data_IF_371778950477
#
_entry.id   IF_371778950477
#
_cell.length_a   1.000
_cell.length_b   1.000
_cell.length_c   1.000
_cell.angle_alpha   90.00
_cell.angle_beta   90.00
_cell.angle_gamma   90.00
#
_symmetry.space_group_name_H-M   'P 1'
#
loop_
_entity.id
_entity.type
_entity.pdbx_description
1 polymer ?
#
# COMPACT_ATOMS: atom_id res chain seq x y z
N UNK A 1 -15.31 2.87 -16.59
CA UNK A 1 -14.30 1.54 -16.79
C UNK A 1 -14.84 0.64 -15.55
N UNK A 2 -15.33 -0.46 -15.56
CA UNK A 2 -15.29 -1.27 -14.65
C UNK A 2 -14.00 -2.19 -13.92
N UNK A 3 -14.09 -2.93 -13.41
CA UNK A 3 -12.86 -3.15 -12.55
C UNK A 3 -12.35 -4.90 -13.67
N UNK A 4 -12.91 -5.16 -14.42
CA UNK A 4 -12.83 -6.37 -15.78
C UNK A 4 -12.12 -5.59 -16.36
N UNK A 5 -12.44 -4.16 -17.17
CA UNK A 5 -12.06 -3.31 -18.06
C UNK A 5 -10.71 -2.93 -17.77
N UNK A 6 -10.75 -2.34 -16.57
CA UNK A 6 -9.41 -2.28 -15.84
C UNK A 6 -8.18 -3.55 -15.80
N UNK A 7 -8.76 -4.20 -15.26
CA UNK A 7 -7.36 -5.20 -15.36
C UNK A 7 -6.97 -6.09 -16.87
N UNK A 8 -8.49 -5.57 -18.04
CA UNK A 8 -7.64 -6.29 -18.95
C UNK A 8 -6.48 -4.66 -19.65
N UNK A 9 -6.83 -3.47 -19.07
CA UNK A 9 -5.69 -2.47 -19.30
C UNK A 9 -3.98 -3.24 -18.86
N UNK A 10 -4.32 -3.69 -18.14
CA UNK A 10 -2.96 -4.69 -16.90
C UNK A 10 -1.86 -5.59 -18.07
N UNK A 11 -3.02 -6.31 -18.35
CA UNK A 11 -2.67 -7.54 -19.41
C UNK A 11 -0.94 -7.69 -20.17
N UNK A 12 -0.72 -6.31 -20.43
CA UNK A 12 0.33 -5.91 -21.16
C UNK A 12 1.42 -6.06 -20.18
N UNK A 13 2.44 -6.83 -20.64
CA UNK A 13 4.07 -6.67 -19.80
C UNK A 13 4.37 -5.71 -19.30
N UNK A 14 4.45 -5.21 -20.44
CA UNK A 14 5.58 -3.71 -20.24
C UNK A 14 4.80 -3.01 -18.96
N UNK A 15 3.40 -3.06 -18.94
CA UNK A 15 2.51 -2.28 -17.30
C UNK A 15 2.93 -2.99 -16.35
N UNK A 16 3.13 -4.58 -16.09
CA UNK A 16 4.04 -4.70 -15.01
C UNK A 16 5.63 -4.34 -14.84
N UNK A 17 6.27 -4.69 -15.72
CA UNK A 17 7.49 -3.71 -16.05
C UNK A 17 7.30 -2.21 -15.34
N UNK A 18 6.17 -1.59 -15.89
CA UNK A 18 6.43 -0.15 -15.37
C UNK A 18 5.97 -0.27 -13.82
N UNK A 19 4.94 -1.07 -13.61
CA UNK A 19 5.35 -1.01 -11.83
C UNK A 19 6.37 -1.96 -10.93
N UNK A 20 7.01 -2.74 -11.72
CA UNK A 20 8.26 -3.00 -10.86
C UNK A 20 8.91 -1.77 -10.90
N UNK A 21 9.51 -0.90 -11.84
CA UNK A 21 10.41 0.11 -12.08
C UNK A 21 9.86 0.96 -10.79
N UNK A 22 8.28 1.66 -10.76
CA UNK A 22 7.97 2.39 -9.57
C UNK A 22 8.55 1.87 -8.10
N UNK A 23 8.22 0.38 -7.91
CA UNK A 23 8.62 0.11 -6.74
C UNK A 23 9.83 -0.08 -6.30
N UNK A 24 10.80 0.08 -7.13
CA UNK A 24 12.15 0.53 -7.20
C UNK A 24 12.76 1.63 -7.28
N UNK A 25 11.39 2.81 -8.19
CA UNK A 25 12.03 4.51 -7.60
C UNK A 25 11.85 4.67 -6.23
N UNK A 26 10.73 4.03 -5.58
CA UNK A 26 10.60 4.55 -3.97
C UNK A 26 10.83 3.65 -3.24
N UNK A 27 12.05 2.73 -3.50
CA UNK A 27 12.58 1.39 -2.74
C UNK A 27 11.36 0.55 -1.85
N UNK A 28 9.89 0.46 -2.62
CA UNK A 28 9.01 -0.02 -2.31
C UNK A 28 9.02 -1.54 -2.41
N UNK A 29 8.85 -2.08 -0.91
CA UNK A 29 9.25 -3.30 -0.68
C UNK A 29 8.28 -4.05 -0.63
N UNK A 30 7.31 -5.26 -1.58
CA UNK A 30 6.44 -6.18 -1.03
C UNK A 30 7.13 -7.13 -0.11
N UNK A 31 6.15 -7.36 0.68
CA UNK A 31 6.30 -8.51 1.53
C UNK A 31 6.38 -10.10 0.79
N UNK A 32 5.20 -10.39 0.05
CA UNK A 32 5.40 -11.52 -0.33
C UNK A 32 5.42 -11.57 -1.93
N UNK A 33 5.06 -12.58 -2.84
CA UNK A 33 5.48 -12.65 -4.46
C UNK A 33 4.34 -11.94 -5.13
N UNK A 34 3.02 -11.26 -4.14
CA UNK A 34 2.52 -10.20 -4.85
C UNK A 34 2.53 -8.77 -4.99
N UNK A 35 1.73 -8.14 -5.24
CA UNK A 35 1.94 -6.59 -5.26
C UNK A 35 0.99 -6.18 -4.26
N UNK A 36 0.83 -6.79 -2.32
CA UNK A 36 0.42 -6.59 -1.65
C UNK A 36 0.98 -6.59 -0.56
N UNK A 37 0.84 -5.68 0.36
CA UNK A 37 1.67 -5.59 1.71
C UNK A 37 3.19 -4.89 1.17
N UNK A 38 3.14 -3.55 -0.26
CA UNK A 38 4.08 -2.78 -0.58
C UNK A 38 4.33 -1.86 0.39
N UNK A 39 5.72 -2.44 1.57
CA UNK A 39 5.81 -1.43 2.08
C UNK A 39 6.86 0.03 1.77
N UNK A 40 6.66 1.30 1.61
CA UNK A 40 7.73 2.35 1.49
C UNK A 40 7.56 3.53 2.49
N UNK A 41 8.65 3.74 2.82
CA UNK A 41 9.23 4.71 3.79
C UNK A 41 8.53 5.90 3.92
N UNK A 42 7.97 6.50 4.58
CA UNK A 42 6.71 7.51 5.20
C UNK A 42 7.16 8.79 4.28
N UNK A 43 8.98 9.55 3.71
CA UNK A 43 8.69 10.76 3.06
C UNK A 43 8.48 10.37 1.42
N UNK A 44 8.15 9.44 1.41
CA UNK A 44 8.42 9.01 -0.24
C UNK A 44 6.62 8.53 -0.52
N UNK A 45 5.62 8.22 0.57
CA UNK A 45 4.25 7.56 0.48
C UNK A 45 3.74 8.73 -0.90
N UNK A 46 3.55 9.89 -0.32
CA UNK A 46 2.66 10.86 -1.01
C UNK A 46 3.06 10.44 -2.54
N UNK A 47 4.68 11.01 -3.18
CA UNK A 47 5.10 10.99 -3.89
C UNK A 47 4.45 9.33 -5.04
N UNK A 48 4.51 8.95 -3.99
CA UNK A 48 4.71 6.90 -4.41
C UNK A 48 3.22 6.93 -5.33
N UNK A 49 2.14 7.36 -4.58
CA UNK A 49 0.32 7.75 -4.34
C UNK A 49 0.58 8.18 -5.89
N UNK A 50 0.77 9.12 -6.02
CA UNK A 50 0.64 10.12 -7.02
C UNK A 50 1.42 9.65 -8.32
N UNK A 51 2.58 8.84 -8.15
CA UNK A 51 3.12 8.05 -9.70
C UNK A 51 2.21 7.00 -9.62
N UNK A 52 1.97 5.98 -8.74
CA UNK A 52 0.82 5.15 -9.02
C UNK A 52 -0.07 5.57 -9.64
N UNK A 53 -1.12 6.37 -9.48
CA UNK A 53 -2.71 7.38 -10.21
C UNK A 53 -1.65 7.65 -11.42
N UNK A 54 -0.81 8.49 -11.31
CA UNK A 54 -0.30 9.24 -12.84
C UNK A 54 0.05 7.80 -13.80
N UNK A 55 0.25 6.79 -13.31
CA UNK A 55 0.48 5.52 -14.42
C UNK A 55 -0.90 4.35 -14.05
N UNK A 56 -2.51 4.88 -13.82
CA UNK A 56 -3.15 4.07 -13.85
C UNK A 56 -3.42 2.52 -12.89
N UNK A 57 -2.09 2.50 -11.41
CA UNK A 57 -2.07 1.49 -11.17
C UNK A 57 -3.10 2.08 -9.65
N UNK A 58 -4.48 1.48 -9.55
CA UNK A 58 -5.51 1.32 -8.24
C UNK A 58 -4.48 0.63 -7.08
N UNK A 59 -5.11 1.44 -6.04
CA UNK A 59 -4.37 0.99 -4.60
C UNK A 59 -6.17 0.60 -3.99
N UNK A 60 -6.73 -0.76 -3.60
CA UNK A 60 -7.66 -1.21 -3.17
C UNK A 60 -7.44 -1.39 -1.84
N UNK A 61 -6.57 -1.53 -1.27
CA UNK A 61 -6.44 -1.38 0.82
C UNK A 61 -5.36 -0.96 0.67
N UNK A 62 -5.04 -0.97 2.31
CA UNK A 62 -3.97 -0.72 3.29
C UNK A 62 -4.00 -1.97 4.46
N UNK A 63 -2.59 -2.65 4.82
CA UNK A 63 -2.58 -2.93 5.44
C UNK A 63 -1.59 -2.06 6.33
N UNK A 64 -1.44 -2.17 7.97
CA UNK A 64 -0.60 -1.41 8.83
C UNK A 64 0.75 -2.36 8.98
N UNK A 65 1.59 -1.44 9.22
CA UNK A 65 2.70 -1.80 9.61
C UNK A 65 3.52 -0.82 10.74
N UNK A 66 4.79 -1.34 11.28
CA UNK A 66 5.88 -0.51 12.21
C UNK A 66 7.13 -1.06 11.35
N UNK A 67 7.61 0.28 10.89
CA UNK A 67 9.39 -0.05 10.72
C UNK A 67 10.02 0.47 12.14
N UNK A 68 11.06 -0.78 12.50
CA UNK A 68 11.46 -0.62 13.70
C UNK A 68 13.15 -0.87 13.48
N UNK A 69 14.15 0.22 13.76
CA UNK A 69 15.32 0.40 13.70
C UNK A 69 16.36 -0.59 14.17
N UNK A 70 17.09 -0.79 14.07
CA UNK A 70 18.14 -2.20 14.49
C UNK A 70 17.92 -2.19 15.95
N UNK A 71 17.31 -3.42 16.89
CA UNK A 71 17.14 -3.80 18.02
C UNK A 71 16.31 -3.11 18.55
N UNK A 72 15.98 -2.94 17.98
CA UNK A 72 14.08 -2.73 18.04
C UNK A 72 13.26 -3.87 18.24
N UNK A 73 12.62 -4.09 19.36
CA UNK A 73 10.93 -5.05 19.36
C UNK A 73 10.04 -4.14 19.18
N UNK A 74 9.07 -4.90 18.75
CA UNK A 74 8.01 -4.71 18.29
C UNK A 74 7.02 -4.49 19.44
N UNK A 75 6.16 -3.97 19.96
CA UNK A 75 5.20 -3.74 21.10
C UNK A 75 4.00 -4.34 20.83
N UNK A 76 3.78 -3.92 19.29
CA UNK A 76 1.89 -3.91 18.99
C UNK A 76 1.95 -4.78 17.82
N UNK A 77 2.76 -5.34 17.04
CA UNK A 77 2.81 -6.13 16.19
C UNK A 77 3.59 -7.38 16.23
N UNK A 78 2.93 -8.11 14.80
CA UNK A 78 3.44 -9.65 14.82
C UNK A 78 4.88 -10.13 14.12
N UNK A 79 6.02 -8.99 13.67
CA UNK A 79 6.58 -9.38 13.45
C UNK A 79 6.73 -8.99 11.86
N UNK A 80 7.91 -9.68 10.67
CA UNK A 80 8.12 -9.12 9.57
C UNK A 80 9.48 -9.17 8.90
N UNK A 81 9.66 -8.93 7.28
CA UNK A 81 10.50 -9.48 6.92
C UNK A 81 11.59 -7.84 7.38
N UNK A 82 13.06 -8.12 7.30
CA UNK A 82 13.59 -7.37 7.26
C UNK A 82 13.53 -6.16 6.00
N UNK A 83 13.94 -5.31 6.29
CA UNK A 83 14.18 -4.41 5.20
C UNK A 83 15.16 -4.52 4.34
N UNK A 84 14.80 -4.60 2.89
CA UNK A 84 15.95 -4.72 1.29
C UNK A 84 16.32 -3.60 1.34
N UNK A 85 16.08 -2.39 1.43
CA UNK A 85 16.43 -1.28 1.44
C UNK A 85 17.26 -0.32 2.27
N UNK A 86 16.79 -0.75 3.81
CA UNK A 86 17.00 -0.05 5.31
C UNK A 86 17.17 -0.71 6.20
N UNK A 87 18.16 0.08 6.94
CA UNK A 87 19.02 -0.91 8.73
C UNK A 87 17.45 -0.82 9.03
N UNK A 88 17.06 -1.56 9.21
CA UNK A 88 15.74 -2.33 10.28
C UNK A 88 15.10 -3.45 9.91
N UNK A 89 13.73 -3.57 10.52
CA UNK A 89 12.87 -4.99 10.29
C UNK A 89 10.98 -4.02 10.01
N UNK A 90 10.67 -4.61 9.42
CA UNK A 90 8.91 -4.43 9.54
C UNK A 90 8.74 -5.08 10.04
N UNK A 91 7.16 -4.71 11.17
CA UNK A 91 6.35 -5.78 11.96
C UNK A 91 4.88 -5.66 11.70
N UNK A 92 4.62 -6.18 10.57
CA UNK A 92 2.58 -5.85 10.61
C UNK A 92 1.86 -5.91 12.07
N UNK A 93 0.95 -5.12 12.26
CA UNK A 93 -0.31 -5.00 13.18
C UNK A 93 -1.04 -5.66 12.60
N UNK A 94 -2.18 -6.21 13.79
CA UNK A 94 -2.78 -7.60 14.27
C UNK A 94 -4.04 -6.66 13.09
N UNK A 95 -4.79 -7.31 12.37
CA UNK A 95 -6.28 -7.05 11.45
C UNK A 95 -6.41 -5.88 11.40
N UNK A 96 -5.57 -4.68 11.39
CA UNK A 96 -5.58 -3.32 11.01
C UNK A 96 -5.20 -3.46 9.82
N UNK A 97 -7.02 -3.05 8.73
CA UNK A 97 -7.08 -2.79 7.62
C UNK A 97 -7.76 -1.40 7.16
N UNK A 98 -7.47 -1.01 5.80
CA UNK A 98 -8.75 -0.30 5.39
C UNK A 98 -8.39 -0.44 3.91
N UNK A 99 -9.74 -0.90 3.54
CA UNK A 99 -10.17 -1.77 2.32
C UNK A 99 -11.62 -1.04 1.98
N UNK A 100 -11.53 -0.54 0.49
CA UNK A 100 -12.75 -0.59 -0.29
C UNK A 100 -12.97 -1.64 -0.82
N UNK A 101 -14.44 -1.78 -0.78
CA UNK A 101 -15.29 -3.41 -1.93
C UNK A 101 -14.79 -3.15 -3.04
N UNK A 102 -15.08 -4.22 -3.91
CA UNK A 102 -15.33 -3.98 -5.42
C UNK A 102 -16.14 -3.00 -5.72
N UNK A 103 -17.67 -3.10 -5.22
CA UNK A 103 -18.81 -2.21 -5.80
C UNK A 103 -18.70 -1.01 -5.03
N UNK A 104 -17.92 -0.86 -4.32
CA UNK A 104 -17.13 0.88 -3.83
C UNK A 104 -16.19 1.46 -5.13
N UNK A 105 -15.56 0.54 -4.89
CA UNK A 105 -14.28 0.35 -6.53
C UNK A 105 -15.32 1.11 -8.11
N UNK A 106 -15.87 0.10 -8.52
CA UNK A 106 -16.11 0.03 -9.51
C UNK A 106 -17.35 1.41 -10.05
N UNK A 107 -18.45 1.84 -8.75
CA UNK A 107 -18.50 2.98 -8.33
C UNK A 107 -18.19 4.04 -8.34
N UNK A 108 -16.69 4.45 -8.47
CA UNK A 108 -15.95 5.47 -8.16
C UNK A 108 -15.10 5.36 -9.75
N UNK A 109 -14.85 4.06 -10.42
CA UNK A 109 -14.05 3.97 -11.77
C UNK A 109 -15.22 4.57 -13.24
N UNK A 110 -16.89 4.12 -12.37
CA UNK A 110 -17.81 4.85 -13.42
C UNK A 110 -18.06 5.99 -13.18
N UNK A 111 -18.19 6.23 -12.25
CA UNK A 111 -18.77 7.94 -12.13
C UNK A 111 -17.75 9.10 -12.12
N UNK A 112 -16.42 8.50 -12.16
CA UNK A 112 -15.65 9.56 -12.37
C UNK A 112 -14.79 9.47 -13.64
N UNK A 113 -15.07 8.37 -14.60
CA UNK A 113 -14.36 8.10 -15.68
C UNK A 113 -12.64 7.78 -15.49
N UNK A 114 -12.00 8.35 -16.43
CA UNK A 114 -10.40 8.49 -16.20
C UNK A 114 -9.60 9.18 -15.10
N UNK A 115 -10.85 9.74 -13.93
CA UNK A 115 -10.35 10.23 -13.04
C UNK A 115 -10.69 9.50 -11.57
N UNK A 116 -11.09 8.03 -11.83
CA UNK A 116 -11.60 7.52 -10.92
C UNK A 116 -10.91 6.66 -10.02
N UNK A 117 -9.36 6.50 -10.71
CA UNK A 117 -8.26 5.95 -10.16
C UNK A 117 -7.34 6.81 -9.07
N UNK A 118 -7.43 8.12 -10.01
CA UNK A 118 -6.63 9.10 -8.75
C UNK A 118 -7.73 9.62 -7.76
N UNK A 119 -8.64 9.36 -7.57
CA UNK A 119 -9.83 9.87 -6.69
C UNK A 119 -9.69 8.69 -5.77
N UNK A 120 -10.03 7.50 -6.12
CA UNK A 120 -9.68 6.70 -5.39
C UNK A 120 -8.28 6.11 -4.43
N UNK A 121 -7.00 6.53 -5.35
CA UNK A 121 -6.11 6.30 -4.39
C UNK A 121 -5.96 7.86 -3.42
N UNK A 122 -5.87 9.17 -3.85
CA UNK A 122 -6.52 10.26 -2.95
C UNK A 122 -7.14 9.89 -1.86
N UNK A 123 -8.13 8.92 -1.80
CA UNK A 123 -8.92 8.42 -0.43
C UNK A 123 -8.08 7.74 0.33
N UNK A 124 -7.14 6.70 0.02
CA UNK A 124 -6.33 6.17 0.72
C UNK A 124 -5.50 7.21 1.02
N UNK A 125 -4.70 8.10 0.06
CA UNK A 125 -3.89 9.05 0.73
C UNK A 125 -4.58 9.67 2.07
N UNK A 126 -5.91 9.93 2.21
CA UNK A 126 -6.52 11.24 3.21
C UNK A 126 -6.57 9.81 4.37
N UNK A 127 -6.98 8.34 4.48
CA UNK A 127 -7.07 7.32 5.17
C UNK A 127 -5.77 7.48 5.62
N UNK A 128 -4.47 7.39 5.26
CA UNK A 128 -3.29 7.07 5.87
C UNK A 128 -3.10 8.48 6.50
N UNK A 129 -3.40 9.52 6.23
CA UNK A 129 -2.85 10.99 7.02
C UNK A 129 -3.91 11.17 8.32
N UNK A 130 -4.90 10.62 8.19
CA UNK A 130 -6.17 10.48 9.22
C UNK A 130 -5.99 9.19 9.89
N UNK A 131 -5.01 8.45 9.65
CA UNK A 131 -5.02 7.27 10.56
C UNK A 131 -5.17 7.03 12.12
N UNK A 132 -5.78 6.43 12.88
CA UNK A 132 -6.14 5.86 14.26
C UNK A 132 -6.28 4.49 13.83
N UNK A 133 -5.57 3.79 14.63
CA UNK A 133 -5.12 2.05 14.81
C UNK A 133 -6.42 1.63 15.73
N UNK A 134 -6.52 0.51 15.53
CA UNK A 134 -7.26 -0.20 16.32
C UNK A 134 -6.67 0.13 18.47
N UNK A 135 -7.14 0.08 19.38
CA UNK A 135 -6.68 0.20 20.53
C UNK A 135 -6.35 -0.95 21.47
N UNK A 136 -4.70 -0.75 21.32
CA UNK A 136 -4.50 -1.70 22.36
C UNK A 136 -4.18 -2.00 23.79
N UNK A 137 -4.09 -3.48 24.44
CA UNK A 137 -4.26 -3.41 25.52
C UNK A 137 -4.19 -2.31 26.37
N UNK A 138 -2.99 -1.34 26.68
CA UNK A 138 -2.55 -0.48 27.29
C UNK A 138 -3.14 0.73 26.92
N UNK A 139 -4.19 0.71 25.77
CA UNK A 139 -4.61 2.31 25.73
C UNK A 139 -4.41 2.92 24.85
N UNK A 140 -3.57 2.62 24.35
CA UNK A 140 -3.06 3.29 22.90
C UNK A 140 -3.35 2.80 22.18
N UNK A 141 -3.42 3.87 21.10
CA UNK A 141 -4.17 4.15 19.78
C UNK A 141 -2.93 4.57 18.64
N UNK A 142 -2.02 4.08 17.94
CA UNK A 142 -0.90 4.78 17.05
C UNK A 142 -1.81 5.44 15.88
N UNK A 143 -1.03 6.80 15.61
CA UNK A 143 -1.45 7.31 14.60
C UNK A 143 -0.61 7.76 13.76
N UNK A 144 -0.76 7.87 12.61
CA UNK A 144 0.19 7.94 11.23
C UNK A 144 0.81 9.52 11.39
N UNK A 145 0.02 10.43 11.96
CA UNK A 145 0.46 11.82 12.61
C UNK A 145 1.90 11.49 13.39
N UNK A 146 1.59 10.91 14.41
CA UNK A 146 2.65 10.98 16.23
C UNK A 146 3.54 10.00 15.86
N UNK A 147 3.31 8.79 15.47
CA UNK A 147 3.66 7.07 15.48
C UNK A 147 5.05 7.40 14.00
N UNK A 148 6.12 7.80 14.03
CA UNK A 148 6.65 8.25 13.11
C UNK A 148 7.18 6.55 12.31
N UNK A 149 7.33 5.61 13.11
CA UNK A 149 7.53 3.47 13.03
C UNK A 149 6.12 3.58 11.92
N UNK A 150 5.01 3.73 12.60
CA UNK A 150 3.56 3.50 11.09
C UNK A 150 3.92 3.83 10.31
N UNK A 151 3.25 2.91 9.35
CA UNK A 151 3.72 3.09 8.05
C UNK A 151 2.74 2.02 7.42
N UNK A 152 2.44 2.42 6.14
CA UNK A 152 0.95 1.76 5.29
C UNK A 152 2.15 0.77 4.96
N UNK A 153 1.26 -0.47 4.03
CA UNK A 153 1.51 -1.37 3.37
C UNK A 153 0.30 -1.55 2.42
N UNK A 154 1.01 -1.10 1.11
CA UNK A 154 -0.37 -1.12 0.03
C UNK A 154 -0.42 -2.11 -0.60
N UNK A 155 -2.23 -2.12 -0.97
CA UNK A 155 -2.08 -3.10 -2.00
C UNK A 155 -2.49 -2.85 -3.00
N UNK A 156 -2.34 -3.31 -4.54
CA UNK A 156 -2.57 -2.47 -5.55
C UNK A 156 -3.14 -3.53 -6.06
N UNK A 157 -3.92 -3.34 -6.76
CA UNK A 157 -4.87 -3.98 -7.38
C UNK A 157 -4.92 -4.80 -8.92
N UNK A 158 -4.09 -5.80 -8.65
CA UNK A 158 -3.42 -6.77 -10.05
C UNK A 158 -4.05 -7.77 -10.75
N UNK A 159 -3.67 -8.32 -11.91
CA UNK A 159 -4.14 -10.11 -11.76
C UNK A 159 -3.44 -10.87 -11.17
N UNK A 160 -4.23 -11.68 -10.44
CA UNK A 160 -3.88 -13.11 -9.98
C UNK A 160 -2.39 -13.48 -9.89
N UNK A 161 -2.31 -13.52 -11.62
CA UNK A 161 -0.99 -14.03 -12.10
C UNK A 161 -0.10 -13.21 -11.64
N UNK A 162 0.11 -12.05 -11.41
CA UNK A 162 0.96 -11.23 -11.61
C UNK A 162 2.19 -11.75 -10.23
N UNK A 163 3.05 -11.69 -10.33
CA UNK A 163 4.16 -12.26 -9.54
C UNK A 163 5.72 -10.98 -9.52
N UNK A 164 5.90 -9.97 -8.40
CA UNK A 164 6.97 -9.34 -8.09
C UNK A 164 8.65 -9.53 -8.58
N UNK A 165 9.18 -8.53 -9.09
CA UNK A 165 10.38 -9.53 -9.48
C UNK A 165 11.75 -9.36 -8.41
N UNK A 166 10.96 -9.20 -6.96
CA UNK A 166 11.93 -9.06 -6.05
C UNK A 166 11.98 -9.67 -4.65
N UNK A 167 11.65 -11.22 -5.33
CA UNK A 167 12.17 -12.06 -3.93
C UNK A 167 13.42 -12.09 -4.06
#
# INVERSE_FOLDING_TARGET
MNLKEYLKTLENKKVKKQLDEILDQFKAQPVGQGYIDIIVKREYIEDFIIKLSSKGFLINALSWWLYLELNEFSKYGYGGPKSKFYSGWYSELPHDFDELNNEEIERYLISMDYNGISYINQHFSNVIFSKETIQYYDSHILKFETDLNLTPGFWIYTPDNWRNSKQ
#
